data_IF_733967483457
#
_entry.id   IF_733967483457
#
_cell.length_a   1.000
_cell.length_b   1.000
_cell.length_c   1.000
_cell.angle_alpha   90.00
_cell.angle_beta   90.00
_cell.angle_gamma   90.00
#
_symmetry.space_group_name_H-M   'P 1'
#
loop_
_entity.id
_entity.type
_entity.pdbx_description
1 polymer ?
#
# COMPACT_ATOMS: atom_id res chain seq x y z
N UNK A 1 50.03 -50.92 -16.94
CA UNK A 1 48.88 -50.84 -16.54
C UNK A 1 48.10 -50.98 -15.55
N UNK A 2 48.36 -50.76 -14.28
CA UNK A 2 48.20 -51.22 -13.40
C UNK A 2 48.41 -49.68 -12.38
N UNK A 3 48.87 -48.90 -12.72
CA UNK A 3 49.19 -47.22 -12.45
C UNK A 3 47.92 -46.56 -12.63
N UNK A 4 47.95 -46.45 -14.07
CA UNK A 4 46.81 -45.25 -15.08
C UNK A 4 45.35 -46.18 -14.64
N UNK A 5 45.35 -47.23 -14.52
CA UNK A 5 43.58 -47.36 -13.28
C UNK A 5 43.09 -46.90 -12.45
N UNK A 6 44.62 -46.30 -11.73
CA UNK A 6 44.70 -46.22 -9.86
C UNK A 6 44.48 -44.71 -9.90
N UNK A 7 44.78 -43.71 -11.22
CA UNK A 7 44.94 -42.19 -11.26
C UNK A 7 43.81 -42.00 -11.72
N UNK A 8 43.04 -42.84 -12.86
CA UNK A 8 42.25 -42.41 -13.27
C UNK A 8 40.55 -42.88 -12.08
N UNK A 9 41.13 -43.67 -11.42
CA UNK A 9 40.08 -44.09 -10.33
C UNK A 9 40.01 -42.69 -9.23
N UNK A 10 41.09 -42.39 -8.98
CA UNK A 10 41.20 -41.02 -8.02
C UNK A 10 40.89 -40.19 -8.66
N UNK A 11 40.82 -39.36 -9.85
CA UNK A 11 40.48 -38.80 -10.49
C UNK A 11 38.98 -38.86 -10.60
N UNK A 12 38.47 -39.63 -10.94
CA UNK A 12 36.87 -39.92 -11.08
C UNK A 12 36.09 -39.60 -9.53
N UNK A 13 36.97 -40.08 -8.29
CA UNK A 13 36.41 -39.79 -6.76
C UNK A 13 37.19 -38.44 -6.78
N UNK A 14 37.63 -37.40 -7.30
CA UNK A 14 37.78 -36.17 -6.71
C UNK A 14 37.00 -35.25 -7.82
N UNK A 15 36.18 -35.79 -8.69
CA UNK A 15 35.30 -35.00 -9.42
C UNK A 15 33.76 -35.42 -9.15
N UNK A 16 33.70 -36.98 -7.53
CA UNK A 16 32.17 -36.92 -7.72
C UNK A 16 32.37 -35.95 -6.10
N UNK A 17 33.50 -35.47 -5.35
CA UNK A 17 33.12 -34.71 -4.14
C UNK A 17 33.20 -33.48 -4.65
N UNK A 18 33.54 -32.84 -5.63
CA UNK A 18 33.84 -31.28 -6.26
C UNK A 18 32.25 -30.96 -6.48
N UNK A 19 31.25 -31.09 -6.72
CA UNK A 19 29.54 -31.09 -7.07
C UNK A 19 29.10 -31.25 -5.86
N UNK A 20 28.81 -30.52 -5.18
CA UNK A 20 27.23 -30.35 -3.80
C UNK A 20 28.35 -30.17 -2.78
N UNK A 21 28.43 -28.83 -2.52
CA UNK A 21 27.95 -27.65 -1.70
C UNK A 21 26.58 -27.31 -1.70
N UNK A 22 25.56 -27.79 -1.08
CA UNK A 22 23.94 -27.17 -1.42
C UNK A 22 24.70 -25.55 -1.39
N UNK A 23 24.12 -24.95 -2.11
CA UNK A 23 23.68 -24.15 -2.05
C UNK A 23 23.27 -23.77 -0.74
N UNK A 24 23.44 -23.16 0.38
CA UNK A 24 22.60 -22.53 1.29
C UNK A 24 21.89 -21.46 0.75
N UNK A 25 20.86 -22.15 0.31
CA UNK A 25 19.45 -20.98 0.14
C UNK A 25 19.07 -20.70 1.38
N UNK A 26 19.36 -19.27 1.62
CA UNK A 26 18.38 -19.18 2.77
C UNK A 26 17.15 -19.04 2.57
N UNK A 27 16.70 -20.00 3.64
CA UNK A 27 15.78 -20.73 3.47
C UNK A 27 14.45 -19.44 4.10
N UNK A 28 14.11 -18.15 3.53
CA UNK A 28 13.37 -17.41 4.39
C UNK A 28 12.12 -18.39 4.94
N UNK A 29 11.79 -17.60 6.13
CA UNK A 29 10.66 -18.28 7.19
C UNK A 29 9.52 -17.21 7.81
N UNK A 30 8.36 -17.42 7.69
CA UNK A 30 7.53 -16.60 8.15
C UNK A 30 6.98 -17.14 9.74
N UNK A 31 6.85 -16.21 10.82
CA UNK A 31 6.53 -16.25 12.17
C UNK A 31 5.57 -15.42 12.11
N UNK A 32 4.34 -16.28 13.05
CA UNK A 32 3.13 -15.16 13.27
C UNK A 32 3.15 -14.71 14.73
N UNK A 33 3.62 -13.56 14.83
CA UNK A 33 3.51 -13.26 16.07
C UNK A 33 2.37 -13.27 17.18
N UNK A 34 1.14 -12.44 16.02
CA UNK A 34 0.03 -12.58 16.57
C UNK A 34 -1.10 -12.11 15.80
N UNK A 35 -2.55 -12.20 16.50
CA UNK A 35 -3.53 -11.81 15.76
C UNK A 35 -4.30 -10.75 16.67
N UNK A 36 -4.80 -9.44 15.90
CA UNK A 36 -5.42 -8.84 16.40
C UNK A 36 -6.80 -8.83 15.33
N UNK A 37 -7.80 -9.94 16.66
CA UNK A 37 -8.98 -9.94 16.44
C UNK A 37 -10.44 -9.24 15.87
N UNK A 38 -9.63 -8.15 14.74
CA UNK A 38 -10.78 -7.09 14.05
C UNK A 38 -12.31 -7.60 14.16
N UNK A 39 -13.37 -6.45 14.52
CA UNK A 39 -14.67 -7.30 14.30
C UNK A 39 -14.44 -6.61 12.95
N UNK A 40 -15.09 -7.85 12.25
CA UNK A 40 -15.12 -7.75 10.37
C UNK A 40 -13.90 -8.27 9.82
N UNK A 41 -13.82 -7.96 8.77
CA UNK A 41 -12.51 -8.32 7.60
C UNK A 41 -11.65 -6.53 7.64
N UNK A 42 -9.90 -7.05 8.18
CA UNK A 42 -9.47 -6.25 7.86
C UNK A 42 -9.10 -6.05 6.35
N UNK A 43 -9.57 -4.84 5.91
CA UNK A 43 -9.30 -4.66 4.14
C UNK A 43 -8.26 -3.82 3.98
N UNK A 44 -7.76 -2.84 4.71
CA UNK A 44 -7.00 -1.62 4.69
C UNK A 44 -6.40 -1.04 5.82
N UNK A 45 -5.04 -0.82 6.09
CA UNK A 45 -4.13 -0.43 7.45
C UNK A 45 -3.56 1.04 7.17
N UNK A 46 -3.90 1.92 7.80
CA UNK A 46 -2.82 2.80 8.00
C UNK A 46 -2.31 2.96 9.53
N UNK A 47 -0.65 2.96 9.38
CA UNK A 47 0.28 3.42 10.73
C UNK A 47 0.57 4.41 10.85
N UNK A 48 0.10 5.01 11.91
CA UNK A 48 1.48 6.08 12.73
C UNK A 48 2.13 5.71 13.88
N UNK A 49 3.17 5.58 14.16
CA UNK A 49 4.13 5.22 15.27
C UNK A 49 3.68 3.59 15.33
N UNK A 50 3.08 3.33 16.51
CA UNK A 50 2.36 1.89 17.16
C UNK A 50 1.13 2.02 17.14
N UNK A 51 0.00 3.08 16.35
CA UNK A 51 -1.14 3.34 16.06
C UNK A 51 -1.37 2.82 14.92
N UNK A 52 -2.27 1.98 15.01
CA UNK A 52 -3.23 0.87 13.42
C UNK A 52 -4.67 1.76 13.69
N UNK A 53 -4.69 2.15 12.35
CA UNK A 53 -5.86 2.73 11.82
C UNK A 53 -6.64 1.56 10.53
N UNK A 54 -7.84 0.74 11.18
CA UNK A 54 -8.04 -0.37 10.33
C UNK A 54 -9.45 -0.02 9.55
N UNK A 55 -9.48 0.09 8.57
CA UNK A 55 -10.74 -0.45 7.62
C UNK A 55 -11.38 -1.74 8.02
N UNK A 56 -12.29 -1.69 9.02
CA UNK A 56 -12.82 -3.07 9.03
C UNK A 56 -14.35 -3.19 8.72
N UNK A 57 -14.61 -3.07 6.98
CA UNK A 57 -15.81 -3.33 6.37
C UNK A 57 -16.95 -2.76 6.69
N UNK A 58 -17.90 -3.65 7.61
CA UNK A 58 -19.02 -3.34 7.89
C UNK A 58 -19.10 -3.15 9.79
N UNK A 59 -17.55 -3.52 10.10
CA UNK A 59 -17.13 -2.96 11.61
C UNK A 59 -16.81 -1.71 11.35
N UNK A 60 -16.57 -0.84 10.45
CA UNK A 60 -16.52 0.57 10.63
C UNK A 60 -14.93 0.41 10.70
N UNK A 61 -14.05 1.44 11.04
CA UNK A 61 -12.71 2.07 11.39
C UNK A 61 -12.53 1.36 12.93
N UNK A 62 -11.54 0.45 13.14
CA UNK A 62 -11.40 0.56 14.17
C UNK A 62 -9.65 1.32 14.19
N UNK A 63 -9.19 1.07 15.68
CA UNK A 63 -7.78 1.96 16.47
C UNK A 63 -7.11 1.24 17.55
N UNK A 64 -6.17 0.67 17.08
CA UNK A 64 -5.25 -0.49 17.65
C UNK A 64 -4.12 0.40 18.33
N UNK A 65 -3.47 -0.22 19.31
CA UNK A 65 -2.41 -0.13 19.92
C UNK A 65 -1.31 -1.64 19.66
N UNK A 66 -0.82 -1.38 18.37
CA UNK A 66 0.45 -2.48 17.62
C UNK A 66 1.28 -2.74 18.67
N UNK A 67 1.78 -2.17 19.73
CA UNK A 67 2.62 -2.63 20.94
C UNK A 67 1.92 -3.31 22.04
N UNK A 68 1.17 -2.99 22.33
CA UNK A 68 0.22 -3.22 23.61
C UNK A 68 -0.80 -4.72 23.11
N UNK A 69 -1.34 -4.49 21.47
CA UNK A 69 -1.92 -5.90 20.95
C UNK A 69 -3.71 -4.95 21.42
N UNK A 70 -4.30 -4.30 21.88
CA UNK A 70 -5.13 -3.64 22.25
C UNK A 70 -5.99 -3.12 21.25
N UNK A 71 -7.34 -3.26 20.83
CA UNK A 71 -8.25 -2.08 20.63
C UNK A 71 -8.57 -0.88 21.45
N UNK A 72 -7.88 0.40 20.88
CA UNK A 72 -8.50 1.68 21.53
C UNK A 72 -9.84 2.03 21.83
N UNK A 73 -9.72 1.91 20.17
CA UNK A 73 -11.63 2.82 19.96
C UNK A 73 -11.86 2.08 18.73
N UNK A 74 -13.49 1.77 18.53
CA UNK A 74 -13.69 1.30 17.47
C UNK A 74 -15.38 2.26 17.23
N UNK A 75 -15.24 2.40 15.56
CA UNK A 75 -16.52 3.59 14.74
C UNK A 75 -17.37 2.90 14.14
N UNK A 76 -18.79 2.30 14.40
CA UNK A 76 -19.51 1.81 13.64
C UNK A 76 -20.15 2.83 12.54
N UNK A 77 -19.76 4.43 12.77
CA UNK A 77 -20.54 5.16 12.25
C UNK A 77 -19.94 6.25 12.63
N UNK A 78 -20.75 7.83 12.52
CA UNK A 78 -20.53 8.80 12.69
C UNK A 78 -21.66 10.14 13.09
N UNK A 79 -22.06 11.07 13.70
CA UNK A 79 -22.78 11.98 13.54
C UNK A 79 -22.75 13.40 12.68
N UNK A 80 -23.58 13.48 12.27
CA UNK A 80 -23.63 14.56 10.73
C UNK A 80 -25.05 15.23 11.09
N UNK A 81 -24.99 16.73 11.63
CA UNK A 81 -26.22 17.27 10.97
C UNK A 81 -27.23 16.70 12.75
N UNK A 82 -26.75 16.39 13.62
CA UNK A 82 -27.89 15.59 14.72
C UNK A 82 -28.20 14.45 14.23
N UNK A 83 -27.72 14.04 13.12
CA UNK A 83 -28.17 11.92 12.88
C UNK A 83 -26.83 11.38 12.87
N UNK A 84 -27.77 10.15 13.42
CA UNK A 84 -26.53 9.34 13.70
C UNK A 84 -26.41 8.08 11.91
N UNK A 85 -25.06 8.43 11.24
CA UNK A 85 -25.45 7.65 10.20
C UNK A 85 -24.25 6.81 10.35
N UNK A 86 -24.47 5.23 9.83
CA UNK A 86 -24.04 4.18 10.38
C UNK A 86 -22.71 3.83 8.57
N UNK A 87 -21.55 3.07 8.83
CA UNK A 87 -21.12 3.23 7.75
C UNK A 87 -21.42 1.71 7.15
N UNK A 88 -21.16 1.69 5.72
CA UNK A 88 -21.94 0.84 4.96
C UNK A 88 -20.49 -0.50 4.84
N UNK A 89 -19.62 -0.32 4.22
CA UNK A 89 -18.25 -1.08 4.26
C UNK A 89 -17.27 -0.48 4.01
N UNK A 90 -16.33 0.03 5.20
CA UNK A 90 -15.48 0.79 5.01
C UNK A 90 -14.06 0.18 3.87
N UNK A 91 -13.72 0.75 2.86
CA UNK A 91 -12.82 -0.01 2.48
C UNK A 91 -11.05 0.69 2.41
N UNK A 92 -11.24 1.79 2.44
CA UNK A 92 -9.63 2.26 3.48
C UNK A 92 -10.04 3.54 3.88
N UNK A 93 -8.68 3.82 4.65
CA UNK A 93 -8.36 4.60 5.53
C UNK A 93 -6.53 4.97 5.84
N UNK A 94 -6.89 6.36 5.92
CA UNK A 94 -6.04 6.76 6.11
C UNK A 94 -5.76 7.97 7.58
N UNK A 95 -4.81 7.64 8.22
CA UNK A 95 -4.04 8.84 8.79
C UNK A 95 -3.47 9.99 8.28
N UNK A 96 -3.92 11.34 8.48
CA UNK A 96 -2.59 12.38 8.39
C UNK A 96 -1.98 12.50 9.72
N UNK A 97 -0.49 12.69 9.30
CA UNK A 97 0.43 12.96 10.06
C UNK A 97 0.58 13.81 10.93
N UNK A 98 0.18 14.86 10.92
CA UNK A 98 0.30 16.62 11.48
C UNK A 98 -0.90 17.00 11.45
N UNK A 99 -2.08 16.44 11.06
CA UNK A 99 -3.75 17.66 11.10
C UNK A 99 -4.35 16.81 12.03
N UNK A 100 -4.21 15.87 12.64
CA UNK A 100 -5.06 15.16 12.93
C UNK A 100 -6.12 14.30 12.57
N UNK A 101 -6.79 14.18 11.31
CA UNK A 101 -7.20 13.83 10.33
C UNK A 101 -7.06 12.82 10.24
N UNK A 102 -8.30 11.85 10.17
CA UNK A 102 -8.81 10.96 9.24
C UNK A 102 -9.65 10.19 7.98
N UNK A 103 -9.01 10.03 7.08
CA UNK A 103 -9.53 9.90 5.83
C UNK A 103 -10.11 8.67 5.67
N UNK A 104 -11.38 8.24 5.45
CA UNK A 104 -12.00 6.97 5.01
C UNK A 104 -12.89 7.15 3.79
N UNK A 105 -13.31 5.74 2.75
CA UNK A 105 -14.25 5.76 2.30
C UNK A 105 -14.51 4.61 2.44
N UNK A 106 -16.12 4.16 2.08
CA UNK A 106 -16.43 3.04 1.79
C UNK A 106 -16.40 2.68 0.09
N UNK A 107 -16.63 1.69 -0.15
CA UNK A 107 -16.53 1.08 -1.40
C UNK A 107 -17.38 2.04 -2.25
N UNK A 108 -16.53 2.88 -3.42
CA UNK A 108 -16.57 3.16 -4.15
C UNK A 108 -17.11 4.44 -3.89
N UNK A 109 -17.49 5.27 -3.02
CA UNK A 109 -18.07 6.37 -2.75
C UNK A 109 -16.83 7.08 -2.23
N UNK A 110 -17.52 8.71 -2.45
CA UNK A 110 -16.11 9.86 -1.38
C UNK A 110 -15.36 9.41 -0.51
N UNK A 111 -14.05 10.41 -0.20
CA UNK A 111 -13.47 10.45 0.88
C UNK A 111 -13.96 11.31 1.59
N UNK A 112 -14.33 10.33 3.47
CA UNK A 112 -15.08 11.27 3.92
C UNK A 112 -13.75 11.33 5.12
N UNK A 113 -13.83 13.01 5.78
CA UNK A 113 -12.46 13.25 6.84
C UNK A 113 -13.04 13.64 8.04
N UNK A 114 -12.56 13.02 9.04
CA UNK A 114 -13.12 12.63 10.39
C UNK A 114 -12.02 13.75 11.02
N UNK A 115 -11.96 13.82 12.41
CA UNK A 115 -11.40 14.83 13.19
C UNK A 115 -11.37 13.71 14.60
N UNK A 116 -10.51 13.02 15.60
CA UNK A 116 -10.59 12.51 16.56
C UNK A 116 -11.19 14.15 17.63
N UNK A 117 -11.80 14.18 18.21
CA UNK A 117 -12.49 15.23 19.11
C UNK A 117 -11.75 14.86 20.64
N UNK A 118 -11.93 16.00 21.49
CA UNK A 118 -11.47 16.12 23.32
C UNK A 118 -11.81 14.20 23.68
N UNK A 119 -12.40 13.83 23.43
CA UNK A 119 -13.72 12.90 24.19
C UNK A 119 -13.28 11.46 23.31
N UNK A 120 -12.51 11.69 22.32
CA UNK A 120 -12.10 10.35 21.44
C UNK A 120 -13.44 9.85 20.35
N UNK A 121 -13.82 11.18 20.00
CA UNK A 121 -15.31 11.18 19.58
C UNK A 121 -14.70 11.28 18.02
N UNK A 122 -15.11 10.79 17.07
CA UNK A 122 -14.81 10.41 15.73
C UNK A 122 -15.74 11.87 14.82
N UNK A 123 -15.67 13.06 14.93
CA UNK A 123 -16.28 13.96 14.20
C UNK A 123 -15.54 14.11 12.98
N UNK A 124 -17.15 13.77 12.23
CA UNK A 124 -17.30 14.04 10.27
C UNK A 124 -16.80 16.02 10.19
N UNK A 125 -16.04 16.06 9.42
CA UNK A 125 -15.46 17.62 8.71
C UNK A 125 -16.49 17.48 7.97
N UNK A 126 -15.78 16.88 6.38
CA UNK A 126 -16.20 16.76 5.09
C UNK A 126 -16.33 15.56 4.80
N UNK A 127 -17.02 15.75 2.84
CA UNK A 127 -15.97 14.47 2.41
C UNK A 127 -15.96 15.60 0.89
N UNK A 128 -15.20 15.03 0.52
CA UNK A 128 -14.51 15.35 -0.54
C UNK A 128 -13.72 14.41 -1.81
N UNK A 129 -13.89 15.26 -2.67
CA UNK A 129 -13.47 15.37 -4.15
C UNK A 129 -14.15 13.57 -4.99
N UNK A 130 -14.11 12.60 -4.88
CA UNK A 130 -14.56 11.91 -6.12
C UNK A 130 -15.41 10.81 -5.86
N UNK A 131 -16.46 10.53 -6.38
CA UNK A 131 -17.52 10.02 -6.40
C UNK A 131 -17.26 8.19 -6.51
N UNK A 132 -16.74 8.16 -7.27
CA UNK A 132 -15.70 6.64 -6.80
C UNK A 132 -14.26 6.21 -6.75
N UNK A 133 -14.06 6.36 -5.70
CA UNK A 133 -12.66 6.42 -5.02
C UNK A 133 -11.88 4.75 -4.99
N UNK A 134 -11.37 4.21 -5.43
CA UNK A 134 -10.78 3.19 -5.57
C UNK A 134 -9.33 3.07 -4.79
N UNK A 135 -8.92 4.05 -4.76
CA UNK A 135 -7.70 4.16 -3.77
C UNK A 135 -7.42 6.32 -3.74
N UNK A 136 -6.54 6.23 -2.20
CA UNK A 136 -6.26 7.40 -2.49
C UNK A 136 -4.80 7.51 -1.38
N UNK A 137 -4.29 8.70 -1.45
CA UNK A 137 -3.18 9.11 -0.98
C UNK A 137 -3.09 10.51 -0.39
N UNK A 138 -2.77 10.58 0.67
CA UNK A 138 -2.57 12.05 1.30
C UNK A 138 -1.44 12.04 1.95
N UNK A 139 -0.95 13.54 1.90
CA UNK A 139 0.52 13.44 2.42
C UNK A 139 0.18 15.43 3.20
N UNK A 140 0.71 15.65 4.53
CA UNK A 140 0.94 16.94 5.12
C UNK A 140 1.80 18.19 4.32
N UNK A 141 1.23 19.33 4.53
CA UNK A 141 1.86 20.32 3.56
C UNK A 141 2.14 21.52 4.74
N UNK A 142 3.24 22.12 4.57
CA UNK A 142 3.41 23.76 5.50
C UNK A 142 2.10 24.10 6.19
N UNK A 143 2.04 24.61 6.88
CA UNK A 143 1.04 25.62 7.12
C UNK A 143 -0.62 24.89 7.85
N UNK A 144 -0.75 23.86 8.28
CA UNK A 144 -1.95 23.17 8.39
C UNK A 144 -2.74 23.19 6.85
N UNK A 145 -1.92 23.10 5.62
CA UNK A 145 -2.75 22.23 4.79
C UNK A 145 -2.18 20.45 4.41
N UNK A 146 -3.22 20.16 3.79
CA UNK A 146 -2.64 18.67 3.15
C UNK A 146 -3.56 18.64 1.82
N UNK A 147 -2.19 17.58 0.70
CA UNK A 147 -2.72 17.24 -0.52
C UNK A 147 -3.24 16.33 -0.21
N UNK A 148 -4.26 15.72 -1.74
CA UNK A 148 -4.49 14.87 -1.55
C UNK A 148 -5.03 14.14 -2.75
N UNK A 149 -4.86 12.47 -3.45
CA UNK A 149 -4.52 12.43 -4.31
C UNK A 149 -5.68 11.39 -4.49
N UNK A 150 -6.44 10.93 -5.53
CA UNK A 150 -7.31 10.45 -5.48
C UNK A 150 -7.67 9.74 -7.13
N UNK A 151 -7.15 8.10 -7.04
CA UNK A 151 -7.49 6.97 -8.35
C UNK A 151 -9.24 6.63 -8.02
N UNK A 152 -9.65 7.61 -9.25
CA UNK A 152 -11.16 7.84 -9.15
C UNK A 152 -11.50 6.78 -10.67
N UNK A 153 -12.25 5.66 -10.55
CA UNK A 153 -12.16 4.67 -11.39
C UNK A 153 -12.89 5.11 -13.04
N UNK A 154 -13.60 6.71 -12.78
CA UNK A 154 -14.40 6.83 -13.96
C UNK A 154 -13.49 8.10 -14.17
N UNK A 155 -13.21 9.04 -13.66
CA UNK A 155 -12.67 9.73 -13.90
C UNK A 155 -10.76 10.73 -13.84
N UNK A 156 -10.39 9.26 -13.73
CA UNK A 156 -8.82 9.99 -13.70
C UNK A 156 -8.03 9.80 -12.55
N UNK A 157 -7.32 10.82 -12.11
CA UNK A 157 -6.29 11.04 -11.17
C UNK A 157 -7.89 12.54 -10.87
N UNK A 158 -7.90 12.23 -9.71
CA UNK A 158 -8.25 13.55 -9.31
C UNK A 158 -7.42 14.25 -7.90
N UNK A 159 -7.25 15.33 -8.25
CA UNK A 159 -6.24 16.04 -6.63
C UNK A 159 -6.50 17.36 -6.10
N UNK A 160 -6.59 16.84 -5.00
CA UNK A 160 -6.83 19.12 -4.27
C UNK A 160 -5.46 19.16 -3.24
N UNK A 161 -5.48 20.64 -2.95
CA UNK A 161 -4.93 20.97 -1.93
C UNK A 161 -6.06 21.54 -0.87
N UNK A 162 -6.12 21.42 0.36
CA UNK A 162 -7.03 22.12 0.93
C UNK A 162 -5.85 22.38 2.54
N UNK A 163 -6.84 23.80 2.88
CA UNK A 163 -5.90 24.96 3.93
C UNK A 163 -7.46 24.34 5.45
N UNK A 164 -6.77 24.78 6.67
CA UNK A 164 -7.18 25.03 7.79
C UNK A 164 -8.28 26.13 7.42
N UNK A 165 -9.62 26.59 8.01
CA UNK A 165 -9.37 27.92 8.44
C UNK A 165 -10.14 27.83 10.07
N UNK A 166 -9.50 28.88 10.57
CA UNK A 166 -10.06 28.26 12.17
C UNK A 166 -10.73 29.43 12.49
N UNK A 167 -12.43 29.31 12.83
CA UNK A 167 -13.36 30.16 13.29
C UNK A 167 -13.67 29.92 14.49
N UNK A 168 -13.51 30.99 16.08
CA UNK A 168 -14.26 31.02 16.74
C UNK A 168 -15.41 31.73 17.20
N UNK A 169 -16.02 30.58 17.67
CA UNK A 169 -17.46 30.77 18.19
C UNK A 169 -17.80 30.54 19.56
N UNK A 170 -18.51 31.43 20.31
CA UNK A 170 -18.43 31.31 21.57
C UNK A 170 -17.72 30.58 22.35
N UNK A 171 -15.98 31.02 22.33
CA UNK A 171 -14.65 30.56 22.29
C UNK A 171 -14.27 29.54 22.01
N UNK A 172 -15.17 28.21 21.40
CA UNK A 172 -14.94 27.04 20.45
C UNK A 172 -14.35 27.42 19.03
N UNK A 173 -13.04 26.96 18.99
CA UNK A 173 -12.59 27.30 17.55
C UNK A 173 -12.85 25.87 16.76
N UNK A 174 -13.64 26.38 16.18
CA UNK A 174 -14.05 25.46 15.06
C UNK A 174 -12.79 25.64 13.54
N UNK A 175 -12.59 23.92 13.59
CA UNK A 175 -11.66 24.27 12.36
C UNK A 175 -11.93 23.57 11.25
N UNK A 176 -12.02 23.84 10.23
CA UNK A 176 -12.74 23.87 9.02
C UNK A 176 -11.39 23.27 7.88
N UNK A 177 -11.85 22.30 7.15
CA UNK A 177 -10.84 22.07 5.70
C UNK A 177 -11.46 22.81 4.37
N UNK A 178 -10.94 23.50 3.85
CA UNK A 178 -11.44 24.27 2.49
C UNK A 178 -10.52 23.85 1.26
N UNK A 179 -10.84 23.60 0.13
CA UNK A 179 -9.88 23.73 -0.54
C UNK A 179 -9.65 24.81 -0.93
N UNK A 180 -7.93 24.80 -1.37
CA UNK A 180 -7.68 26.13 -2.11
C UNK A 180 -6.94 26.22 -3.26
N UNK A 181 -7.02 24.37 -3.86
CA UNK A 181 -6.91 24.13 -5.12
C UNK A 181 -6.96 23.01 -5.84
N UNK A 182 -7.64 22.19 -6.65
CA UNK A 182 -7.56 20.79 -7.23
C UNK A 182 -8.68 20.87 -8.74
N UNK A 183 -8.58 19.90 -9.37
CA UNK A 183 -8.86 19.37 -10.18
C UNK A 183 -8.68 17.98 -11.16
N UNK A 184 -8.93 17.44 -11.85
CA UNK A 184 -8.87 16.29 -12.50
C UNK A 184 -7.33 16.05 -13.41
N UNK A 185 -7.35 15.23 -14.04
CA UNK A 185 -6.10 14.69 -14.89
C UNK A 185 -7.09 13.59 -15.48
N UNK A 186 -8.02 13.74 -16.62
CA UNK A 186 -8.29 12.18 -17.36
C UNK A 186 -7.53 11.54 -17.68
N UNK A 187 -7.68 9.79 -17.65
CA UNK A 187 -6.81 8.81 -17.70
C UNK A 187 -7.96 8.02 -19.38
N UNK A 188 -7.22 7.35 -20.40
CA UNK A 188 -8.13 6.28 -21.09
C UNK A 188 -8.56 5.00 -20.41
N UNK A 189 -7.96 4.53 -19.03
CA UNK A 189 -8.39 3.60 -18.29
C UNK A 189 -8.65 3.82 -17.22
N UNK A 190 -9.39 2.47 -16.46
CA UNK A 190 -9.57 2.77 -15.03
C UNK A 190 -8.43 2.28 -13.45
N UNK A 191 -8.48 3.91 -13.24
CA UNK A 191 -8.06 3.69 -12.03
C UNK A 191 -7.83 2.41 -10.71
N UNK A 192 -7.05 2.09 -10.25
CA UNK A 192 -7.50 1.11 -8.85
C UNK A 192 -6.74 1.13 -7.97
N UNK A 193 -5.35 2.09 -8.02
CA UNK A 193 -3.92 1.62 -7.34
C UNK A 193 -3.44 3.48 -7.40
N UNK A 194 -3.05 3.90 -6.57
CA UNK A 194 -2.21 5.07 -5.94
C UNK A 194 -0.99 5.27 -4.45
N UNK A 195 0.07 5.65 -5.24
CA UNK A 195 0.88 6.13 -4.51
C UNK A 195 2.28 7.11 -4.93
N UNK A 196 2.50 7.88 -3.54
CA UNK A 196 3.45 9.03 -4.22
C UNK A 196 4.44 9.18 -3.20
N UNK A 197 5.26 9.33 -3.79
CA UNK A 197 6.69 9.92 -3.00
C UNK A 197 6.67 11.30 -1.48
N UNK A 198 4.95 12.12 -1.59
CA UNK A 198 5.03 13.09 -1.27
C UNK A 198 5.51 14.12 -1.67
N UNK A 199 6.91 14.03 -1.60
CA UNK A 199 7.60 15.13 -2.37
C UNK A 199 7.32 15.61 -3.95
N UNK A 200 7.23 15.00 -5.20
CA UNK A 200 7.37 15.02 -6.57
C UNK A 200 6.43 14.56 -7.52
N UNK A 201 6.35 13.11 -7.02
CA UNK A 201 5.96 12.30 -8.02
C UNK A 201 4.24 11.33 -6.99
N UNK A 202 3.25 11.15 -8.58
CA UNK A 202 2.46 10.23 -7.82
C UNK A 202 2.68 9.52 -9.08
N UNK A 203 2.58 8.00 -8.49
CA UNK A 203 1.67 6.91 -9.63
C UNK A 203 0.63 6.52 -9.18
N UNK A 204 0.06 5.99 -10.45
CA UNK A 204 -1.32 5.22 -10.64
C UNK A 204 -1.57 3.74 -10.91
N UNK A 205 -1.94 2.99 -10.68
CA UNK A 205 -2.24 1.82 -11.61
C UNK A 205 -3.49 1.77 -12.43
N UNK A 206 -3.61 1.62 -13.45
CA UNK A 206 -4.19 1.71 -14.36
C UNK A 206 -5.02 0.72 -15.13
N UNK A 207 -5.75 -0.27 -14.74
CA UNK A 207 -5.79 -1.52 -15.00
C UNK A 207 -5.63 -1.88 -16.46
N UNK A 208 -5.76 -2.43 -17.27
CA UNK A 208 -4.74 -2.62 -18.52
C UNK A 208 -3.94 -1.78 -19.33
N UNK A 209 -4.53 -0.57 -19.17
CA UNK A 209 -2.87 0.62 -19.32
C UNK A 209 -1.88 0.79 -18.65
N UNK A 210 -1.69 -0.22 -17.55
CA UNK A 210 -0.28 -0.48 -16.90
C UNK A 210 -0.28 0.86 -15.50
N UNK A 211 1.12 1.30 -15.63
CA UNK A 211 0.84 2.62 -14.75
C UNK A 211 1.44 3.97 -15.05
N UNK A 212 0.86 4.93 -14.73
CA UNK A 212 1.03 5.92 -15.00
C UNK A 212 1.79 6.85 -13.77
N UNK A 213 2.68 7.65 -14.37
CA UNK A 213 3.44 8.68 -13.37
C UNK A 213 3.09 10.09 -13.86
N UNK A 214 3.25 10.66 -12.54
CA UNK A 214 2.67 12.33 -12.69
C UNK A 214 3.34 12.57 -11.77
N UNK A 215 4.27 14.15 -12.39
CA UNK A 215 4.98 14.94 -11.47
C UNK A 215 3.85 15.64 -10.72
N UNK A 216 4.39 16.44 -9.82
CA UNK A 216 3.33 17.88 -9.18
C UNK A 216 4.19 18.59 -8.49
N UNK A 217 3.74 19.93 -8.20
CA UNK A 217 4.97 20.96 -7.35
C UNK A 217 4.17 20.83 -5.88
N UNK A 218 5.67 20.98 -4.93
CA UNK A 218 5.22 21.12 -3.47
C UNK A 218 3.84 22.08 -2.99
N UNK A 219 3.52 23.41 -4.19
CA UNK A 219 2.21 24.29 -4.23
C UNK A 219 1.53 23.83 -4.42
N UNK A 220 1.03 22.66 -4.73
CA UNK A 220 -0.11 21.88 -5.13
C UNK A 220 -0.82 22.42 -6.25
N UNK A 221 0.03 22.90 -7.23
CA UNK A 221 0.08 22.58 -9.01
C UNK A 221 -0.43 21.38 -9.72
N UNK A 222 -1.35 21.28 -10.44
CA UNK A 222 -2.05 20.46 -10.83
C UNK A 222 -0.91 19.40 -11.41
N UNK A 223 -0.94 18.47 -11.44
CA UNK A 223 -0.33 16.90 -11.61
C UNK A 223 -0.42 16.79 -13.42
N UNK A 224 1.38 16.82 -13.51
CA UNK A 224 1.11 16.61 -15.34
C UNK A 224 2.22 15.18 -15.40
N UNK A 225 1.62 14.53 -16.27
CA UNK A 225 1.71 13.07 -16.78
C UNK A 225 3.30 13.22 -17.48
N UNK A 226 3.95 12.60 -16.92
CA UNK A 226 5.53 12.43 -17.07
C UNK A 226 5.82 11.13 -17.75
N UNK A 227 5.21 9.72 -17.35
CA UNK A 227 5.47 9.04 -18.69
C UNK A 227 4.67 7.72 -17.89
N UNK A 228 4.66 6.50 -18.87
CA UNK A 228 3.11 5.87 -18.91
C UNK A 228 3.50 4.51 -19.22
N UNK A 229 3.88 3.35 -18.85
CA UNK A 229 4.26 2.24 -19.01
C UNK A 229 3.26 0.94 -19.34
N UNK A 230 2.92 0.80 -20.09
CA UNK A 230 1.77 -0.42 -20.71
C UNK A 230 2.40 -2.05 -20.53
N UNK A 231 2.32 -2.59 -19.05
CA UNK A 231 2.20 -3.48 -18.33
C UNK A 231 1.42 -4.69 -18.67
N UNK A 232 1.54 -6.04 -18.44
CA UNK A 232 0.83 -7.34 -19.33
C UNK A 232 -0.25 -7.81 -17.91
N UNK A 233 -1.21 -7.50 -18.35
CA UNK A 233 -2.66 -8.07 -16.98
C UNK A 233 -3.26 -6.36 -16.54
N UNK A 234 -3.72 -6.86 -15.55
CA UNK A 234 -4.12 -5.63 -14.98
C UNK A 234 -3.33 -4.76 -13.64
N UNK A 235 -2.95 -3.96 -13.88
CA UNK A 235 -2.25 -3.09 -12.83
C UNK A 235 -3.42 -2.91 -11.72
N UNK A 236 -3.35 -3.59 -10.35
CA UNK A 236 -4.22 -3.50 -9.23
C UNK A 236 -3.46 -2.44 -8.51
N UNK A 237 -2.37 -2.47 -8.21
CA UNK A 237 -1.89 -1.60 -6.98
C UNK A 237 -0.22 -1.19 -7.72
N UNK A 238 0.13 0.03 -6.67
CA UNK A 238 1.73 0.75 -7.23
C UNK A 238 2.10 0.90 -5.75
N UNK A 239 3.48 0.25 -5.76
CA UNK A 239 4.29 0.67 -4.58
C UNK A 239 5.23 1.60 -4.79
N UNK A 240 5.36 3.17 -4.21
CA UNK A 240 6.81 3.78 -4.37
C UNK A 240 7.74 3.43 -3.55
N UNK A 241 9.25 3.36 -4.32
CA UNK A 241 10.44 2.80 -2.90
C UNK A 241 11.50 3.85 -3.68
N UNK A 242 12.75 3.96 -2.55
CA UNK A 242 13.81 4.49 -3.06
C UNK A 242 14.55 4.11 -4.64
N UNK A 243 13.99 2.66 -4.89
CA UNK A 243 14.78 2.52 -6.09
C UNK A 243 13.73 2.66 -7.61
N UNK A 244 12.59 2.81 -6.99
CA UNK A 244 12.00 2.54 -8.19
C UNK A 244 10.07 1.98 -7.98
N UNK A 245 9.21 1.83 -8.67
CA UNK A 245 7.73 1.26 -8.69
C UNK A 245 7.89 0.04 -8.62
N UNK A 246 7.38 -0.94 -8.19
CA UNK A 246 6.66 -2.24 -7.86
C UNK A 246 5.12 -1.82 -7.82
N UNK A 247 5.10 -2.46 -9.45
CA UNK A 247 3.52 -2.58 -9.80
C UNK A 247 2.83 -4.35 -9.56
N UNK A 248 1.41 -4.72 -8.98
CA UNK A 248 0.76 -5.29 -9.28
C UNK A 248 -0.17 -5.78 -10.46
N UNK A 249 -0.44 -6.72 -11.18
CA UNK A 249 -0.99 -6.57 -12.02
C UNK A 249 -1.68 -8.22 -11.95
N UNK A 250 -2.68 -8.53 -11.30
CA UNK A 250 -3.33 -9.71 -11.16
C UNK A 250 -2.84 -11.03 -11.62
N UNK A 251 -3.55 -11.75 -12.02
CA UNK A 251 -2.74 -13.07 -13.53
C UNK A 251 -1.30 -12.79 -13.96
N UNK A 252 -0.43 -12.02 -14.10
CA UNK A 252 0.23 -11.28 -14.11
C UNK A 252 1.44 -10.67 -13.60
N UNK A 253 1.04 -11.21 -12.49
CA UNK A 253 1.98 -10.83 -11.26
C UNK A 253 2.70 -9.31 -10.94
N UNK A 254 3.83 -9.34 -11.19
CA UNK A 254 3.96 -7.97 -10.37
C UNK A 254 5.30 -7.60 -11.45
N UNK A 255 5.70 -6.24 -11.81
CA UNK A 255 6.60 -5.55 -12.22
C UNK A 255 7.27 -4.89 -11.59
N UNK A 256 8.25 -4.45 -11.90
CA UNK A 256 9.45 -3.31 -10.88
C UNK A 256 10.04 -2.37 -12.42
N UNK A 257 9.70 -1.12 -11.61
CA UNK A 257 10.50 -0.07 -12.96
C UNK A 257 11.06 0.88 -12.08
N UNK A 258 12.03 0.71 -12.77
CA UNK A 258 13.39 1.57 -12.27
C UNK A 258 13.23 3.15 -11.65
N UNK A 259 13.69 3.66 -11.02
CA UNK A 259 13.13 5.53 -11.38
C UNK A 259 13.97 6.27 -12.56
N UNK A 260 14.96 5.45 -13.18
CA UNK A 260 15.49 5.71 -14.38
C UNK A 260 14.86 5.92 -15.25
N UNK A 261 14.11 4.22 -15.38
CA UNK A 261 13.05 4.23 -16.50
C UNK A 261 12.02 4.80 -16.29
N UNK A 262 11.46 5.53 -15.47
CA UNK A 262 10.43 5.99 -14.81
C UNK A 262 10.79 7.73 -15.75
N UNK A 263 11.69 7.99 -15.08
CA UNK A 263 12.57 9.41 -16.18
C UNK A 263 12.71 9.59 -17.20
N UNK A 264 13.26 8.40 -17.95
CA UNK A 264 13.49 8.08 -18.95
C UNK A 264 11.89 8.02 -19.77
N UNK A 265 10.92 7.97 -19.57
CA UNK A 265 9.63 7.53 -19.73
C UNK A 265 9.34 6.40 -21.05
N UNK A 266 10.11 5.69 -20.98
CA UNK A 266 10.60 4.63 -22.15
C UNK A 266 11.70 3.34 -21.49
N UNK A 267 11.10 2.30 -21.97
CA UNK A 267 11.86 1.13 -21.54
C UNK A 267 11.09 -0.20 -21.14
N UNK A 268 11.65 -1.43 -20.90
CA UNK A 268 10.85 -2.51 -20.36
C UNK A 268 11.12 -2.47 -18.72
N UNK A 269 9.85 -2.76 -18.38
CA UNK A 269 9.94 -3.28 -17.46
C UNK A 269 10.35 -4.50 -16.81
N UNK A 270 10.79 -4.80 -14.87
CA UNK A 270 11.43 -6.09 -15.23
C UNK A 270 9.74 -6.55 -14.34
N UNK A 271 9.69 -7.82 -15.32
CA UNK A 271 8.52 -8.71 -14.94
C UNK A 271 9.05 -10.16 -13.16
N UNK A 272 8.55 -9.96 -13.08
CA UNK A 272 8.43 -11.30 -11.77
C UNK A 272 7.34 -11.87 -11.26
N UNK A 273 6.98 -12.84 -10.51
CA UNK A 273 6.22 -13.79 -9.83
C UNK A 273 5.05 -14.10 -10.91
N UNK A 274 5.22 -14.27 -12.48
CA UNK A 274 4.36 -14.08 -13.43
C UNK A 274 3.19 -15.53 -13.29
N UNK A 275 3.42 -16.25 -12.74
CA UNK A 275 3.02 -17.53 -12.23
C UNK A 275 1.69 -17.15 -10.74
N UNK A 276 1.59 -16.11 -10.37
CA UNK A 276 1.06 -15.63 -8.99
C UNK A 276 0.04 -14.35 -9.69
N UNK A 277 -0.98 -14.72 -9.11
CA UNK A 277 -2.24 -13.48 -9.06
C UNK A 277 -1.93 -12.64 -7.78
N UNK A 278 -1.45 -11.24 -8.01
CA UNK A 278 -0.59 -11.00 -7.01
C UNK A 278 -2.17 -9.22 -7.31
N UNK A 279 -2.51 -8.97 -6.07
CA UNK A 279 -3.85 -8.10 -5.43
C UNK A 279 -3.00 -6.69 -4.90
N UNK A 280 -1.54 -7.51 -4.22
CA UNK A 280 -1.13 -6.23 -3.86
C UNK A 280 0.09 -6.06 -3.21
N UNK A 281 1.21 -5.14 -3.58
CA UNK A 281 2.79 -5.19 -2.81
C UNK A 281 3.11 -4.04 -2.13
N UNK A 282 3.72 -4.67 -1.11
CA UNK A 282 4.28 -3.90 -0.19
C UNK A 282 6.21 -4.30 -0.33
N UNK A 283 7.04 -3.25 -0.17
CA UNK A 283 8.58 -3.07 -0.09
C UNK A 283 9.27 -2.88 1.49
N UNK A 284 10.13 -3.61 1.97
CA UNK A 284 10.65 -2.70 2.95
C UNK A 284 12.44 -3.39 2.94
N UNK A 285 13.39 -2.18 2.42
CA UNK A 285 14.87 -2.67 2.55
C UNK A 285 14.83 -3.39 0.99
N UNK A 286 15.32 -4.95 1.13
CA UNK A 286 15.47 -5.67 -0.12
C UNK A 286 14.53 -6.66 0.02
N UNK A 287 13.13 -6.99 0.94
CA UNK A 287 12.31 -7.48 0.56
C UNK A 287 10.64 -6.81 -0.20
N UNK A 288 10.42 -7.80 -0.76
CA UNK A 288 9.26 -7.45 -1.11
C UNK A 288 7.97 -8.68 -0.53
N UNK A 289 6.60 -7.95 -0.52
CA UNK A 289 5.48 -8.96 0.20
C UNK A 289 4.40 -8.87 -0.86
N UNK A 290 4.47 -9.82 -1.34
CA UNK A 290 3.11 -10.27 -2.18
C UNK A 290 2.08 -10.62 -1.66
N UNK A 291 0.85 -9.58 -1.84
CA UNK A 291 -0.40 -10.44 -1.30
C UNK A 291 -1.05 -11.05 -2.40
N UNK A 292 -1.59 -12.99 -1.91
CA UNK A 292 -2.20 -13.34 -2.74
C UNK A 292 -3.71 -13.53 -2.76
N UNK A 293 -4.27 -13.26 -1.89
CA UNK A 293 -5.59 -13.25 -1.71
C UNK A 293 -5.82 -14.63 -0.82
N UNK A 294 -6.59 -15.65 -1.21
CA UNK A 294 -6.26 -16.76 -0.55
C UNK A 294 -5.20 -18.02 -0.17
N UNK A 295 -4.71 -17.24 -1.50
CA UNK A 295 -3.17 -18.04 -1.70
C UNK A 295 -2.08 -17.66 -0.02
N UNK A 296 -2.42 -16.58 0.50
CA UNK A 296 -1.47 -16.01 1.81
C UNK A 296 -0.84 -14.53 1.15
N UNK A 297 0.36 -14.97 1.09
CA UNK A 297 2.04 -14.19 0.56
C UNK A 297 3.21 -15.17 -0.25
N UNK A 298 3.50 -14.11 -0.69
CA UNK A 298 4.92 -14.25 -1.27
C UNK A 298 5.91 -13.59 -0.91
N UNK A 299 7.24 -14.34 -0.36
CA UNK A 299 8.31 -13.52 -0.08
C UNK A 299 9.51 -13.23 -1.47
N UNK A 300 9.97 -11.99 -1.63
CA UNK A 300 10.95 -11.85 -2.53
C UNK A 300 11.66 -11.37 -2.32
N UNK A 301 13.21 -11.35 -2.53
CA UNK A 301 14.10 -10.81 -2.25
C UNK A 301 14.36 -10.04 -3.98
N UNK A 302 14.52 -8.30 -3.00
CA UNK A 302 14.64 -7.48 -4.22
C UNK A 302 16.01 -6.80 -4.30
N UNK A 303 17.24 -7.35 -3.48
CA UNK A 303 18.21 -6.96 -3.42
C UNK A 303 19.19 -6.34 -4.55
N UNK A 304 18.74 -7.25 -5.74
CA UNK A 304 18.94 -7.06 -7.37
C UNK A 304 17.57 -6.59 -7.91
N UNK A 305 16.96 -5.36 -7.37
CA UNK A 305 15.48 -5.36 -8.46
C UNK A 305 15.20 -5.72 -9.66
N UNK A 306 16.95 -5.71 -10.21
CA UNK A 306 16.36 -6.23 -12.11
C UNK A 306 16.58 -8.10 -12.00
N UNK A 307 16.55 -8.67 -10.98
CA UNK A 307 16.68 -10.07 -10.81
C UNK A 307 15.78 -10.29 -10.05
N UNK A 308 14.52 -10.06 -9.45
CA UNK A 308 14.08 -10.40 -7.90
C UNK A 308 13.93 -12.08 -7.83
N UNK A 309 14.33 -12.69 -6.54
CA UNK A 309 14.51 -13.84 -6.37
C UNK A 309 13.56 -14.54 -5.50
N UNK A 310 12.47 -15.54 -5.92
CA UNK A 310 11.47 -15.58 -4.94
C UNK A 310 11.91 -16.33 -3.77
N UNK A 311 11.38 -16.31 -2.21
CA UNK A 311 12.16 -16.81 -1.10
C UNK A 311 10.79 -17.73 -0.34
N UNK A 312 9.70 -17.81 -1.32
CA UNK A 312 8.51 -18.38 -0.41
C UNK A 312 7.06 -17.82 -0.73
N UNK A 313 6.14 -18.86 -0.51
CA UNK A 313 4.77 -18.67 -0.28
C UNK A 313 4.41 -19.27 0.56
N UNK A 314 3.72 -18.18 1.41
CA UNK A 314 3.18 -18.60 3.03
C UNK A 314 1.41 -18.84 2.85
N UNK A 315 1.05 -19.82 3.49
CA UNK A 315 -0.30 -19.70 3.64
C UNK A 315 -0.14 -18.85 5.28
N UNK A 316 -0.84 -17.95 4.80
CA UNK A 316 -1.16 -16.87 6.06
C UNK A 316 -2.84 -16.90 6.05
N UNK A 317 -3.65 -17.41 5.31
CA UNK A 317 -5.07 -17.36 5.37
C UNK A 317 -5.29 -16.19 4.13
N UNK A 318 -6.19 -15.61 4.10
CA UNK A 318 -6.84 -14.35 3.26
C UNK A 318 -6.19 -13.50 3.83
N UNK A 319 -5.37 -12.85 2.46
CA UNK A 319 -4.78 -11.64 2.88
C UNK A 319 -4.92 -10.64 1.21
N UNK A 320 -5.59 -9.06 2.28
CA UNK A 320 -6.34 -8.08 1.65
C UNK A 320 -4.89 -7.53 0.89
N UNK A 321 -4.54 -6.94 2.16
CA UNK A 321 -2.91 -6.09 1.89
C UNK A 321 -2.14 -6.42 2.88
N UNK A 322 -0.56 -5.71 2.74
CA UNK A 322 0.47 -5.93 3.87
C UNK A 322 0.87 -4.47 4.05
N UNK A 323 1.43 -4.19 4.79
CA UNK A 323 2.37 -2.60 5.50
C UNK A 323 3.16 -3.18 6.33
N UNK A 324 4.67 -2.63 5.79
CA UNK A 324 5.39 -2.66 7.06
C UNK A 324 5.32 -1.96 8.12
N UNK A 325 5.68 -2.35 9.28
CA UNK A 325 5.69 -1.52 10.35
C UNK A 325 7.28 -2.04 11.03
N UNK A 326 7.75 -1.16 11.53
CA UNK A 326 9.11 -1.02 11.99
C UNK A 326 9.76 -2.46 11.08
N UNK A 327 10.57 -3.36 11.86
CA UNK A 327 10.75 -4.85 11.45
C UNK A 327 9.95 -5.92 11.07
N UNK A 328 8.79 -5.66 11.47
CA UNK A 328 7.35 -6.48 11.36
C UNK A 328 6.67 -6.22 10.21
N UNK A 329 6.07 -6.79 9.41
CA UNK A 329 4.81 -7.21 8.21
C UNK A 329 3.78 -7.51 9.14
N UNK A 330 2.81 -6.28 8.81
CA UNK A 330 0.79 -6.54 8.85
C UNK A 330 0.72 -6.88 8.01
N UNK A 331 -0.42 -7.59 8.09
CA UNK A 331 -1.21 -8.06 7.02
C UNK A 331 -2.77 -8.13 7.70
N UNK A 332 -3.53 -7.55 6.32
CA UNK A 332 -5.02 -7.27 6.64
C UNK A 332 -5.79 -8.33 6.13
N UNK A 333 -5.83 -9.43 7.26
CA UNK A 333 -6.68 -10.94 6.47
C UNK A 333 -8.43 -10.53 6.68
N UNK A 334 -9.02 -11.85 6.32
CA UNK A 334 -10.13 -12.43 6.98
C UNK A 334 -9.94 -12.39 8.21
N UNK A 335 -9.25 -13.02 9.34
CA UNK A 335 -9.03 -13.12 10.72
C UNK A 335 -9.11 -11.81 11.30
N UNK A 336 -8.74 -10.73 10.91
CA UNK A 336 -7.89 -10.10 11.57
C UNK A 336 -6.40 -9.52 11.01
N UNK A 337 -6.47 -8.31 12.09
CA UNK A 337 -4.67 -7.78 11.84
C UNK A 337 -3.61 -8.42 12.20
N UNK A 338 -3.24 -9.61 11.45
CA UNK A 338 -1.76 -10.45 11.79
C UNK A 338 -0.29 -9.39 11.97
N UNK A 339 0.25 -9.32 12.68
CA UNK A 339 1.64 -9.43 12.78
C UNK A 339 2.55 -10.57 12.74
N UNK A 340 3.56 -10.67 11.65
CA UNK A 340 4.45 -11.35 10.93
C UNK A 340 6.47 -10.55 11.49
N UNK A 341 6.54 -12.21 11.75
CA UNK A 341 8.01 -11.29 11.87
C UNK A 341 8.51 -12.34 10.54
N UNK A 342 9.40 -11.87 9.34
CA UNK A 342 10.16 -12.24 8.17
C UNK A 342 11.82 -12.39 9.05
N UNK A 343 12.06 -13.81 8.72
CA UNK A 343 13.38 -14.32 8.83
C UNK A 343 14.15 -14.28 7.97
N UNK A 344 15.09 -13.72 7.36
CA UNK A 344 15.99 -13.35 6.43
C UNK A 344 17.29 -13.90 6.61
#
# INVERSE_FOLDING_TARGET
MIIIKNIISVIIFIFLFGCIQPNEESVWSVTEDTVLATEGFCRNISVRGDIAYVAAGQSGVQVWDLGQGIQLHGFLGYSQDGSYLEFDDIALVQRDEDNELIFVTESNKKVKVFRFGVDNEFIYRNEIMSDRTKDFISFHREGNRFTMFVADNDDGLKWGTYRSDTTTVFNLEIINWMPSSGGEVTTDGKPLGIDSDGISMVAMAVDQLGVEFYSFDTLGAEPTLRSRFDLDGNAEQVNLSDIGAFVSCDDFGAYFLSNKLIEMGQGAAVSFAEDLTVDHISTHGDIAVLSLGPKGIALYDISDPSNPEPRGIFDVGYVYRSQFWNDRLLLCTRAGLKILTINS
#
